data_IF_360669559654
#
_entry.id   IF_360669559654
#
_cell.length_a   1.000
_cell.length_b   1.000
_cell.length_c   1.000
_cell.angle_alpha   90.00
_cell.angle_beta   90.00
_cell.angle_gamma   90.00
#
_symmetry.space_group_name_H-M   'P 1'
#
loop_
_entity.id
_entity.type
_entity.pdbx_description
1 polymer ?
#
# COMPACT_ATOMS: atom_id res chain seq x y z
N UNK A 1 -30.85 -18.63 -34.59
CA UNK A 1 -29.65 -18.52 -34.80
C UNK A 1 -28.65 -18.39 -34.04
N UNK A 2 -27.66 -20.05 -33.88
CA UNK A 2 -26.65 -19.95 -33.03
C UNK A 2 -25.35 -20.64 -33.44
N UNK A 3 -24.19 -19.44 -33.38
CA UNK A 3 -23.16 -19.56 -33.84
C UNK A 3 -22.06 -20.50 -32.98
N UNK A 4 -21.51 -21.54 -32.74
CA UNK A 4 -20.77 -22.47 -32.39
C UNK A 4 -19.50 -22.11 -33.10
N UNK A 5 -18.70 -21.63 -31.81
CA UNK A 5 -16.99 -21.44 -32.90
C UNK A 5 -16.40 -22.74 -31.39
N UNK A 6 -15.41 -23.90 -32.16
CA UNK A 6 -14.72 -24.69 -30.81
C UNK A 6 -13.54 -24.24 -31.34
N UNK A 7 -12.82 -23.88 -30.14
CA UNK A 7 -11.31 -23.41 -29.91
C UNK A 7 -10.59 -24.08 -29.15
N UNK A 8 -9.40 -25.11 -29.81
CA UNK A 8 -8.91 -25.69 -28.78
C UNK A 8 -7.77 -25.06 -28.63
N UNK A 9 -7.13 -25.26 -26.79
CA UNK A 9 -6.22 -24.59 -26.43
C UNK A 9 -5.34 -25.56 -25.62
N UNK A 10 -4.58 -26.40 -26.13
CA UNK A 10 -3.83 -27.25 -25.39
C UNK A 10 -2.00 -26.01 -25.35
N UNK A 11 -1.17 -26.49 -23.82
CA UNK A 11 -0.17 -25.85 -24.00
C UNK A 11 0.00 -24.81 -23.23
N UNK A 12 1.19 -24.07 -22.38
CA UNK A 12 2.47 -22.92 -22.46
C UNK A 12 1.73 -22.28 -20.78
N UNK A 13 2.45 -22.94 -19.95
CA UNK A 13 2.30 -22.32 -18.39
C UNK A 13 3.79 -21.13 -18.76
N UNK A 14 3.21 -19.85 -19.11
CA UNK A 14 4.50 -18.63 -19.36
C UNK A 14 5.25 -18.21 -18.22
N UNK A 15 6.27 -18.84 -18.28
CA UNK A 15 7.01 -18.18 -16.64
C UNK A 15 7.61 -16.96 -16.90
N UNK A 16 6.94 -15.93 -15.72
CA UNK A 16 7.35 -14.88 -14.95
C UNK A 16 8.84 -15.26 -15.07
N UNK A 17 9.66 -14.01 -16.23
CA UNK A 17 11.40 -13.54 -16.03
C UNK A 17 11.70 -12.81 -15.05
N UNK A 18 11.80 -13.29 -13.43
CA UNK A 18 12.72 -12.29 -12.58
C UNK A 18 13.90 -12.26 -13.26
N UNK A 19 14.14 -10.94 -13.91
CA UNK A 19 15.54 -10.76 -14.32
C UNK A 19 16.26 -9.98 -12.97
N UNK A 20 17.40 -10.19 -12.73
CA UNK A 20 18.28 -9.81 -11.77
C UNK A 20 18.54 -8.71 -12.31
N UNK A 21 18.66 -7.29 -10.97
CA UNK A 21 19.14 -6.00 -10.63
C UNK A 21 20.82 -6.23 -10.40
N UNK A 22 21.35 -5.77 -11.62
CA UNK A 22 22.68 -5.84 -12.16
C UNK A 22 23.12 -5.22 -10.98
N UNK A 23 23.98 -5.23 -9.96
CA UNK A 23 24.80 -4.82 -8.63
C UNK A 23 26.17 -4.07 -9.84
N UNK A 24 26.09 -2.76 -10.05
CA UNK A 24 27.58 -1.90 -10.35
C UNK A 24 28.57 -2.43 -9.52
N UNK A 25 29.88 -3.18 -9.80
CA UNK A 25 30.57 -4.17 -9.41
C UNK A 25 31.79 -2.31 -9.00
N UNK A 26 32.29 -2.06 -8.72
CA UNK A 26 33.60 -1.07 -8.57
C UNK A 26 34.47 -1.87 -9.15
N UNK A 27 34.99 -1.56 -10.11
CA UNK A 27 36.48 -1.73 -10.33
C UNK A 27 37.39 -0.60 -9.95
N UNK A 28 38.21 -1.70 -9.13
CA UNK A 28 39.15 -1.57 -8.59
C UNK A 28 40.02 -1.32 -9.87
N UNK A 29 40.84 -0.15 -9.87
CA UNK A 29 42.16 0.05 -10.81
C UNK A 29 43.37 0.18 -10.22
N UNK A 30 43.67 -1.23 -11.01
CA UNK A 30 45.28 -1.42 -10.50
C UNK A 30 46.19 -0.53 -11.88
N UNK A 31 47.03 0.52 -11.06
CA UNK A 31 47.88 1.43 -11.88
C UNK A 31 48.84 0.04 -12.30
N UNK A 32 49.10 -0.07 -13.80
CA UNK A 32 50.30 -0.68 -14.29
C UNK A 32 50.98 0.58 -14.80
N UNK A 33 52.22 0.89 -14.28
CA UNK A 33 52.95 2.02 -14.57
C UNK A 33 53.77 1.75 -15.87
N UNK A 34 54.33 2.98 -17.06
CA UNK A 34 54.53 2.29 -18.30
C UNK A 34 56.04 1.89 -18.36
N UNK A 35 55.90 1.27 -19.16
CA UNK A 35 57.33 0.38 -19.97
C UNK A 35 56.84 0.72 -21.15
N UNK A 36 58.14 1.20 -21.65
CA UNK A 36 57.86 1.96 -23.16
C UNK A 36 58.70 0.55 -24.00
N UNK A 37 58.02 0.65 -25.52
CA UNK A 37 59.50 0.28 -27.08
C UNK A 37 59.21 -1.12 -27.34
N UNK A 38 58.22 -1.10 -28.52
CA UNK A 38 58.53 -2.03 -29.49
C UNK A 38 58.84 -3.50 -29.35
N UNK A 39 57.96 -4.12 -29.74
CA UNK A 39 57.99 -4.97 -30.87
C UNK A 39 56.49 -5.73 -31.57
N UNK A 40 56.94 -5.78 -32.70
CA UNK A 40 56.18 -6.17 -33.64
C UNK A 40 54.65 -6.07 -34.13
N UNK A 41 53.71 -5.82 -35.10
CA UNK A 41 52.44 -5.88 -35.26
C UNK A 41 51.99 -7.53 -35.05
N UNK A 42 52.15 -8.09 -34.17
CA UNK A 42 50.94 -9.20 -33.93
C UNK A 42 50.16 -9.51 -33.22
N UNK A 43 48.93 -9.27 -33.69
CA UNK A 43 47.84 -9.74 -33.65
C UNK A 43 47.65 -10.45 -32.19
N UNK A 44 47.59 -10.15 -31.00
CA UNK A 44 47.03 -10.98 -29.78
C UNK A 44 46.05 -11.98 -30.43
N UNK A 45 45.99 -13.44 -30.31
CA UNK A 45 44.60 -14.20 -30.72
C UNK A 45 44.20 -14.11 -29.34
N UNK A 46 43.34 -13.04 -28.97
CA UNK A 46 42.43 -13.92 -27.65
C UNK A 46 41.75 -15.11 -27.89
N UNK A 47 42.32 -15.76 -27.28
CA UNK A 47 41.54 -17.42 -27.01
C UNK A 47 40.26 -17.30 -26.01
N UNK A 48 38.90 -17.21 -26.47
CA UNK A 48 37.95 -17.44 -26.14
C UNK A 48 38.05 -18.55 -26.40
N UNK A 49 38.34 -19.55 -25.29
CA UNK A 49 37.36 -19.97 -24.93
C UNK A 49 38.44 -21.32 -23.70
N UNK A 50 39.15 -21.00 -22.59
CA UNK A 50 38.91 -21.49 -21.49
C UNK A 50 37.70 -22.13 -21.24
N UNK A 51 37.23 -23.33 -21.43
CA UNK A 51 36.47 -23.89 -21.06
C UNK A 51 35.64 -24.01 -19.30
N UNK A 52 36.12 -22.32 -18.84
CA UNK A 52 36.02 -22.74 -17.68
C UNK A 52 35.01 -23.47 -16.78
N UNK A 53 35.00 -24.54 -16.54
CA UNK A 53 33.80 -26.16 -15.66
C UNK A 53 32.89 -24.74 -14.84
N UNK A 54 31.65 -24.52 -15.20
CA UNK A 54 30.72 -23.47 -14.58
C UNK A 54 30.44 -24.62 -13.71
N UNK A 55 31.44 -24.51 -12.37
CA UNK A 55 30.76 -25.44 -11.29
C UNK A 55 29.55 -25.23 -11.05
N UNK A 56 28.82 -26.09 -11.36
CA UNK A 56 27.27 -26.11 -11.24
C UNK A 56 27.09 -26.48 -9.60
N UNK A 57 26.50 -24.33 -10.06
CA UNK A 57 25.79 -23.18 -8.83
C UNK A 57 25.06 -24.34 -8.07
N UNK A 58 25.56 -25.01 -6.69
CA UNK A 58 24.58 -25.33 -5.78
C UNK A 58 23.51 -24.37 -5.60
N UNK A 59 21.92 -24.66 -6.06
CA UNK A 59 21.23 -23.74 -5.39
C UNK A 59 21.14 -24.40 -4.14
N UNK A 60 21.60 -23.33 -3.46
CA UNK A 60 21.56 -23.62 -1.65
C UNK A 60 19.87 -23.63 -1.79
N UNK A 61 19.25 -24.87 -1.09
CA UNK A 61 18.46 -24.90 -0.27
C UNK A 61 17.54 -23.86 0.01
N UNK A 62 16.58 -22.99 -0.42
CA UNK A 62 16.25 -22.25 0.76
C UNK A 62 15.32 -22.87 1.92
N UNK A 63 15.91 -22.49 3.40
CA UNK A 63 15.73 -22.93 4.47
C UNK A 63 13.91 -22.65 4.69
N UNK A 64 13.14 -23.68 4.42
CA UNK A 64 11.86 -22.85 4.95
C UNK A 64 12.05 -22.17 6.13
N UNK A 65 11.75 -20.60 6.15
CA UNK A 65 11.92 -19.82 7.47
C UNK A 65 10.46 -20.08 8.28
N UNK A 66 10.86 -20.51 9.40
CA UNK A 66 9.58 -20.28 10.51
C UNK A 66 8.20 -19.64 10.43
N UNK A 67 7.15 -20.07 10.47
CA UNK A 67 6.13 -19.07 10.43
C UNK A 67 5.77 -18.55 12.44
N UNK A 68 5.53 -17.52 11.81
CA UNK A 68 5.97 -16.62 13.79
C UNK A 68 4.41 -16.78 13.49
N UNK A 69 3.70 -16.79 15.35
CA UNK A 69 2.61 -17.00 15.71
C UNK A 69 2.22 -15.22 15.05
N UNK A 70 1.08 -15.28 14.68
CA UNK A 70 0.25 -14.38 14.37
C UNK A 70 0.10 -13.08 15.77
N UNK A 71 -0.06 -12.03 15.60
CA UNK A 71 0.44 -11.02 16.28
C UNK A 71 -0.89 -10.91 17.86
N UNK A 72 -1.91 -10.85 17.11
CA UNK A 72 -2.96 -11.17 18.25
C UNK A 72 -2.79 -12.07 19.38
N UNK A 73 -2.25 -12.77 19.07
CA UNK A 73 -2.11 -13.94 20.50
C UNK A 73 -1.21 -13.40 21.33
N UNK A 74 -0.23 -12.39 21.13
CA UNK A 74 0.50 -11.70 21.74
C UNK A 74 0.41 -10.41 22.11
N UNK A 75 -1.21 -9.83 21.88
CA UNK A 75 -1.73 -8.98 22.70
C UNK A 75 -2.38 -8.77 23.76
N UNK A 76 -2.25 -8.02 24.57
CA UNK A 76 -2.68 -7.80 26.57
C UNK A 76 -4.38 -7.02 25.82
N UNK A 77 -5.27 -7.65 26.60
CA UNK A 77 -6.56 -7.50 26.63
C UNK A 77 -6.95 -5.76 27.14
N UNK A 78 -6.38 -5.18 27.97
CA UNK A 78 -6.12 -4.26 28.23
C UNK A 78 -5.74 -2.97 27.26
N UNK A 79 -4.74 -3.49 26.23
CA UNK A 79 -3.54 -2.98 25.59
C UNK A 79 -4.98 -1.72 24.86
N UNK A 80 -4.09 -0.41 24.71
CA UNK A 80 -4.53 0.53 24.04
C UNK A 80 -5.23 0.31 22.23
N UNK A 81 -6.23 0.21 22.32
CA UNK A 81 -6.19 -0.16 20.44
C UNK A 81 -6.44 0.76 19.59
N UNK A 82 -5.99 2.36 19.76
CA UNK A 82 -5.35 3.53 19.13
C UNK A 82 -4.04 2.97 18.55
N UNK A 83 -3.28 2.28 19.14
CA UNK A 83 -1.93 2.07 19.00
C UNK A 83 -1.49 0.61 18.17
N UNK A 84 -2.72 -0.05 18.22
CA UNK A 84 -2.95 -1.61 17.69
C UNK A 84 -3.33 -0.98 15.92
N UNK A 85 -4.21 -0.14 15.57
CA UNK A 85 -4.79 0.37 14.79
C UNK A 85 -4.82 1.78 14.29
N UNK A 86 -3.99 2.39 14.03
CA UNK A 86 -3.34 4.28 14.27
C UNK A 86 -4.21 4.88 12.94
N UNK A 87 -4.33 3.88 11.75
CA UNK A 87 -4.76 4.54 10.61
C UNK A 87 -5.41 3.70 9.83
N UNK A 88 -6.26 4.16 8.85
CA UNK A 88 -6.61 3.78 7.68
C UNK A 88 -6.09 2.52 7.11
N UNK A 89 -6.37 1.18 7.23
CA UNK A 89 -5.83 0.15 6.51
C UNK A 89 -6.65 -1.10 5.98
N UNK A 90 -6.33 -1.71 5.04
CA UNK A 90 -7.33 -3.06 4.74
C UNK A 90 -7.16 -4.13 5.96
N UNK A 91 -8.23 -4.59 6.19
CA UNK A 91 -8.42 -5.49 7.26
C UNK A 91 -7.32 -6.71 7.21
N UNK A 92 -6.66 -6.82 8.57
CA UNK A 92 -4.84 -7.81 8.31
C UNK A 92 -5.56 -8.99 9.26
N UNK A 93 -5.66 -9.95 9.61
CA UNK A 93 -6.31 -10.87 10.11
C UNK A 93 -5.35 -11.15 11.39
N UNK A 94 -4.06 -11.26 11.44
CA UNK A 94 -3.28 -11.52 12.10
C UNK A 94 -3.26 -10.17 13.30
N UNK A 95 -3.32 -9.30 12.92
CA UNK A 95 -3.82 -8.19 13.68
C UNK A 95 -5.12 -8.06 14.80
N UNK A 96 -5.79 -8.26 14.22
CA UNK A 96 -7.46 -8.02 14.87
C UNK A 96 -7.90 -9.19 15.66
N UNK A 97 -7.89 -9.36 16.79
CA UNK A 97 -7.87 -10.34 18.05
C UNK A 97 -9.41 -10.81 17.80
N UNK A 98 -10.37 -10.44 16.68
CA UNK A 98 -11.82 -10.88 16.67
C UNK A 98 -11.88 -12.04 15.93
N UNK A 99 -12.71 -12.75 16.27
CA UNK A 99 -13.06 -14.14 15.48
C UNK A 99 -14.30 -13.82 14.85
N UNK A 100 -13.75 -13.18 13.40
CA UNK A 100 -14.86 -12.54 12.70
C UNK A 100 -14.63 -13.48 11.51
N UNK A 101 -16.39 -14.00 10.83
CA UNK A 101 -16.63 -14.71 10.26
C UNK A 101 -17.37 -14.05 9.29
N UNK A 102 -17.32 -14.03 7.78
CA UNK A 102 -18.25 -13.63 6.91
C UNK A 102 -17.99 -13.93 5.54
N UNK A 103 -19.04 -14.17 4.54
CA UNK A 103 -19.64 -15.01 3.23
C UNK A 103 -20.65 -15.95 3.30
N UNK A 104 -21.42 -15.96 2.36
CA UNK A 104 -22.72 -16.83 2.75
C UNK A 104 -21.74 -18.23 2.44
N UNK A 105 -22.57 -18.78 3.59
CA UNK A 105 -22.11 -20.07 4.07
C UNK A 105 -23.11 -21.18 3.27
N UNK A 106 -22.19 -22.45 2.79
CA UNK A 106 -23.20 -23.50 2.12
C UNK A 106 -24.26 -23.87 3.36
N UNK A 107 -25.12 -25.25 2.97
CA UNK A 107 -25.95 -25.40 3.67
C UNK A 107 -25.47 -26.10 4.88
N UNK A 108 -25.56 -26.38 5.79
CA UNK A 108 -24.89 -27.24 7.01
C UNK A 108 -23.49 -26.63 7.73
N UNK A 109 -22.80 -25.70 6.97
CA UNK A 109 -21.54 -24.84 7.29
C UNK A 109 -21.26 -23.81 7.45
N UNK A 110 -20.11 -23.48 8.56
CA UNK A 110 -19.71 -21.84 9.27
C UNK A 110 -19.65 -21.47 7.83
N UNK A 111 -19.95 -19.78 8.31
CA UNK A 111 -19.26 -18.84 7.25
C UNK A 111 -17.81 -18.91 7.13
N UNK A 112 -16.87 -18.47 5.91
CA UNK A 112 -15.37 -18.85 6.07
C UNK A 112 -14.91 -17.77 6.96
N UNK A 113 -13.68 -18.20 7.78
CA UNK A 113 -12.87 -17.56 8.39
C UNK A 113 -12.44 -16.42 7.96
N UNK A 114 -11.66 -15.43 9.27
CA UNK A 114 -10.85 -14.19 8.93
C UNK A 114 -9.70 -14.61 7.85
N UNK A 115 -9.25 -15.58 7.71
CA UNK A 115 -8.08 -15.95 7.38
C UNK A 115 -8.36 -16.34 5.82
N UNK A 116 -7.40 -15.50 5.26
CA UNK A 116 -7.45 -15.35 3.43
C UNK A 116 -9.03 -14.73 2.80
N UNK A 117 -9.85 -14.31 3.98
CA UNK A 117 -10.82 -14.39 3.18
C UNK A 117 -10.69 -12.59 2.64
N UNK A 118 -11.24 -12.71 1.09
CA UNK A 118 -11.46 -11.18 0.78
C UNK A 118 -12.68 -10.42 0.69
N UNK A 119 -13.68 -11.07 1.30
CA UNK A 119 -15.08 -10.43 1.71
C UNK A 119 -14.52 -9.46 2.70
N UNK A 120 -13.92 -9.50 3.40
CA UNK A 120 -13.17 -8.71 4.74
C UNK A 120 -12.30 -7.33 4.29
N UNK A 121 -11.58 -8.01 3.34
CA UNK A 121 -10.43 -6.90 2.85
C UNK A 121 -11.31 -5.74 1.51
N UNK A 122 -12.62 -6.24 1.02
CA UNK A 122 -13.14 -5.21 0.40
C UNK A 122 -14.08 -4.24 1.19
N UNK A 123 -14.46 -4.74 2.44
CA UNK A 123 -14.83 -3.83 3.58
C UNK A 123 -14.22 -2.29 3.64
N UNK A 124 -14.47 -0.90 4.00
CA UNK A 124 -14.01 0.19 4.51
C UNK A 124 -14.41 -0.33 5.77
N UNK A 125 -13.11 -0.87 6.62
CA UNK A 125 -13.28 -0.75 8.31
C UNK A 125 -13.06 0.83 8.97
N UNK A 126 -13.72 0.61 10.25
CA UNK A 126 -13.81 1.57 11.03
C UNK A 126 -13.01 1.63 12.33
N UNK A 127 -11.90 0.07 11.91
CA UNK A 127 -11.26 0.16 13.31
C UNK A 127 -10.53 0.98 14.00
N UNK A 128 -10.16 1.99 12.84
CA UNK A 128 -9.37 3.44 13.55
C UNK A 128 -10.18 4.06 14.48
N UNK A 129 -11.32 4.63 13.49
CA UNK A 129 -12.36 5.51 14.29
C UNK A 129 -12.97 5.38 15.28
N UNK A 130 -12.82 4.25 16.36
CA UNK A 130 -13.09 3.88 17.42
C UNK A 130 -13.30 4.76 18.54
N UNK A 131 -14.65 5.05 19.10
CA UNK A 131 -15.30 6.25 19.86
C UNK A 131 -13.79 6.51 21.36
N UNK A 132 -13.22 5.98 21.91
CA UNK A 132 -11.87 5.83 22.72
C UNK A 132 -10.59 7.11 21.83
N UNK A 133 -10.74 6.24 20.35
CA UNK A 133 -9.54 7.44 19.92
C UNK A 133 -9.93 8.54 19.18
N UNK A 134 -11.25 8.39 19.06
CA UNK A 134 -11.96 9.92 18.40
C UNK A 134 -11.95 10.68 19.66
N UNK A 135 -12.19 10.55 21.00
CA UNK A 135 -12.24 11.63 22.08
C UNK A 135 -10.95 12.28 21.85
N UNK A 136 -10.17 11.12 22.38
CA UNK A 136 -8.35 11.59 22.10
C UNK A 136 -7.38 11.97 21.09
N UNK A 137 -8.33 12.03 19.67
CA UNK A 137 -8.24 13.17 18.62
C UNK A 137 -8.53 14.14 18.45
N UNK A 138 -9.91 14.43 18.60
CA UNK A 138 -10.73 15.51 19.73
C UNK A 138 -10.22 16.53 20.40
N UNK A 139 -9.80 16.09 21.47
CA UNK A 139 -8.77 16.55 22.75
C UNK A 139 -7.73 17.40 22.09
N UNK A 140 -6.90 16.39 21.32
CA UNK A 140 -5.66 17.17 19.85
C UNK A 140 -5.84 18.24 19.12
N UNK A 141 -7.06 18.26 18.65
CA UNK A 141 -7.41 18.89 18.03
C UNK A 141 -7.73 20.13 18.58
N UNK A 142 -8.26 20.59 19.82
CA UNK A 142 -9.34 21.08 20.48
C UNK A 142 -8.33 22.29 20.52
N UNK A 143 -7.06 22.56 20.94
CA UNK A 143 -5.77 23.56 20.59
C UNK A 143 -5.69 24.34 19.39
N UNK A 144 -6.25 23.93 18.11
CA UNK A 144 -6.36 24.70 16.87
C UNK A 144 -8.10 25.05 16.57
N UNK A 145 -8.98 24.87 17.61
CA UNK A 145 -10.08 25.56 17.57
C UNK A 145 -10.67 26.82 18.27
N UNK A 146 -11.10 27.92 17.65
CA UNK A 146 -11.33 29.10 18.35
C UNK A 146 -12.76 29.08 19.07
N UNK A 147 -13.30 29.78 19.49
CA UNK A 147 -14.44 29.63 20.01
C UNK A 147 -15.30 30.35 19.29
N UNK A 148 -16.96 30.42 19.29
CA UNK A 148 -17.52 30.80 18.53
C UNK A 148 -17.85 32.47 19.00
N UNK A 149 -17.73 33.46 18.59
CA UNK A 149 -17.92 35.12 18.97
C UNK A 149 -19.62 34.95 19.76
N UNK A 150 -19.06 35.41 21.07
CA UNK A 150 -20.47 35.88 22.13
C UNK A 150 -21.35 36.94 21.33
N UNK A 151 -22.77 37.03 21.10
CA UNK A 151 -23.85 37.75 20.90
C UNK A 151 -23.96 37.38 19.60
N UNK A 152 -23.56 36.58 18.58
CA UNK A 152 -24.01 36.10 17.05
C UNK A 152 -24.70 34.79 17.36
N UNK A 153 -25.23 34.64 18.47
CA UNK A 153 -26.37 33.29 18.62
C UNK A 153 -27.49 33.33 17.75
N UNK A 154 -28.47 34.44 17.63
CA UNK A 154 -29.75 34.30 16.60
C UNK A 154 -29.36 34.96 15.43
N UNK A 155 -29.88 34.27 14.13
CA UNK A 155 -29.78 34.62 12.93
C UNK A 155 -30.11 36.07 12.55
N UNK A 156 -31.01 36.97 13.35
CA UNK A 156 -31.27 37.70 13.46
C UNK A 156 -30.07 39.10 13.49
N UNK A 157 -29.35 38.95 14.00
CA UNK A 157 -28.26 39.56 15.01
C UNK A 157 -26.76 39.32 14.03
N UNK A 158 -26.95 38.34 13.30
CA UNK A 158 -26.27 37.47 12.24
C UNK A 158 -26.66 38.29 11.13
N UNK A 159 -27.63 39.10 10.79
CA UNK A 159 -27.73 39.56 9.28
C UNK A 159 -27.85 40.77 9.52
N UNK A 160 -27.97 41.09 10.99
CA UNK A 160 -28.01 42.70 11.42
C UNK A 160 -26.44 43.11 11.25
N UNK A 161 -25.54 42.18 11.41
CA UNK A 161 -24.22 42.83 11.37
C UNK A 161 -23.64 42.21 10.21
N UNK A 162 -23.59 41.28 9.41
CA UNK A 162 -23.26 40.92 8.37
C UNK A 162 -24.22 41.10 7.05
N UNK A 163 -24.70 41.64 6.45
CA UNK A 163 -25.93 41.84 5.49
C UNK A 163 -25.77 40.69 4.13
N UNK A 164 -24.43 40.72 3.91
CA UNK A 164 -24.06 40.12 2.91
C UNK A 164 -23.41 38.39 3.65
N UNK A 165 -23.80 37.51 2.18
CA UNK A 165 -23.35 36.01 2.52
C UNK A 165 -22.95 35.74 1.33
N UNK A 166 -21.21 34.86 1.43
CA UNK A 166 -21.08 34.40 0.50
C UNK A 166 -20.93 33.21 0.46
N UNK A 167 -21.66 32.56 -0.72
CA UNK A 167 -21.70 31.02 -0.49
C UNK A 167 -20.30 30.19 -0.89
N UNK A 168 -19.60 29.63 -0.62
CA UNK A 168 -18.78 29.05 -1.66
C UNK A 168 -18.94 27.05 -1.29
N UNK A 169 -18.55 26.88 -2.49
CA UNK A 169 -18.38 25.12 -2.57
C UNK A 169 -17.48 24.36 -2.74
N UNK A 170 -16.63 23.96 -2.04
CA UNK A 170 -15.59 22.65 -2.40
C UNK A 170 -15.69 21.36 -2.26
N UNK A 171 -15.23 21.06 -3.32
CA UNK A 171 -16.08 19.00 -3.72
C UNK A 171 -14.08 18.45 -3.57
N UNK A 172 -14.55 17.17 -2.86
CA UNK A 172 -13.61 15.96 -2.71
C UNK A 172 -13.64 15.06 -3.41
N UNK A 173 -12.78 14.70 -3.97
CA UNK A 173 -12.88 13.43 -4.86
C UNK A 173 -11.44 12.32 -4.66
N UNK A 174 -11.97 11.35 -5.56
CA UNK A 174 -10.90 9.86 -5.25
C UNK A 174 -10.17 9.80 -6.73
N UNK A 175 -9.74 11.11 -7.13
CA UNK A 175 -9.70 11.28 -8.57
C UNK A 175 -7.79 11.68 -8.16
N UNK A 176 -6.91 11.17 -8.97
CA UNK A 176 -5.44 12.32 -9.04
C UNK A 176 -5.71 13.32 -9.01
N UNK A 177 -7.10 13.92 -9.81
CA UNK A 177 -6.96 15.49 -10.04
C UNK A 177 -7.63 16.23 -8.40
N UNK A 178 -6.87 17.16 -8.20
CA UNK A 178 -7.70 17.96 -6.99
C UNK A 178 -8.65 19.20 -7.63
N UNK A 179 -8.90 18.98 -9.31
CA UNK A 179 -9.53 20.38 -9.67
C UNK A 179 -10.61 20.28 -9.74
N UNK A 180 -11.76 21.26 -9.33
CA UNK A 180 -13.03 20.69 -10.12
C UNK A 180 -13.85 22.06 -10.05
N UNK A 181 -14.34 22.13 -11.60
CA UNK A 181 -14.77 23.42 -12.44
C UNK A 181 -15.51 24.29 -12.06
N UNK A 182 -16.55 23.53 -10.76
CA UNK A 182 -17.60 23.83 -10.20
C UNK A 182 -17.26 24.66 -9.04
N UNK A 183 -16.01 24.47 -8.03
CA UNK A 183 -15.70 25.02 -7.16
C UNK A 183 -15.58 26.50 -7.41
N UNK A 184 -15.54 27.04 -8.73
CA UNK A 184 -14.99 28.54 -9.12
C UNK A 184 -16.63 29.27 -8.74
N UNK A 185 -17.60 28.95 -8.60
CA UNK A 185 -18.71 29.30 -8.42
C UNK A 185 -18.97 29.88 -7.53
N UNK A 186 -19.20 31.36 -7.30
CA UNK A 186 -19.43 32.11 -5.69
C UNK A 186 -20.60 32.98 -6.04
N UNK A 187 -21.51 32.36 -4.83
CA UNK A 187 -22.72 33.22 -5.02
C UNK A 187 -22.60 33.86 -4.11
N UNK A 188 -23.59 35.43 -4.04
CA UNK A 188 -23.85 36.18 -3.36
C UNK A 188 -25.17 36.63 -2.81
N UNK A 189 -25.51 36.36 -1.68
CA UNK A 189 -26.44 36.93 -1.07
C UNK A 189 -27.17 37.63 -0.25
#
# INVERSE_FOLDING_TARGET
MSLTYGFLSGYGSQMLRNTPFRALGTSAVKNVGPKAAADEEEFRVLELKTAVKKGRKTFRRLEDKPILPPRYKQQKIDQNWGNVWPTARVFHPATVPFPLRQGYPKRGQAPPDKWGNTELMKIPNFLHLTPPVIERHCEALKKFCTSWPSGLETPEKQENHFPVTVIKSTYLHSSPTIRDEKARIVTLK
#
